data_IF_246808946950
#
_entry.id   IF_246808946950
#
_cell.length_a   1.000
_cell.length_b   1.000
_cell.length_c   1.000
_cell.angle_alpha   90.00
_cell.angle_beta   90.00
_cell.angle_gamma   90.00
#
_symmetry.space_group_name_H-M   'P 1'
#
loop_
_entity.id
_entity.type
_entity.pdbx_description
1 polymer ?
#
# COMPACT_ATOMS: atom_id res chain seq x y z
N UNK A 1 22.77 -51.53 17.03
CA UNK A 1 21.98 -50.96 16.59
C UNK A 1 23.17 -49.48 15.75
N UNK A 2 22.90 -49.95 14.38
CA UNK A 2 23.63 -49.37 13.14
C UNK A 2 23.38 -47.74 13.05
N UNK A 3 24.56 -47.07 13.48
CA UNK A 3 24.71 -45.81 12.67
C UNK A 3 24.52 -45.27 11.71
N UNK A 4 24.07 -46.37 10.65
CA UNK A 4 23.88 -45.98 9.37
C UNK A 4 22.26 -45.96 9.18
N UNK A 5 21.54 -45.89 10.48
CA UNK A 5 19.94 -46.22 10.40
C UNK A 5 19.78 -44.48 11.05
N UNK A 6 20.48 -43.81 11.51
CA UNK A 6 20.52 -42.06 12.17
C UNK A 6 20.64 -41.37 10.31
N UNK A 7 21.86 -42.20 9.83
CA UNK A 7 22.40 -41.26 8.93
C UNK A 7 21.66 -41.23 7.05
N UNK A 8 20.73 -42.01 7.31
CA UNK A 8 19.70 -42.44 6.04
C UNK A 8 18.29 -41.09 6.13
N UNK A 9 18.14 -41.18 7.50
CA UNK A 9 17.12 -40.09 8.03
C UNK A 9 17.16 -38.45 7.48
N UNK A 10 18.36 -38.56 8.05
CA UNK A 10 18.88 -37.05 7.80
C UNK A 10 18.93 -36.60 6.21
N UNK A 11 19.67 -37.46 5.72
CA UNK A 11 20.01 -37.24 3.94
C UNK A 11 18.64 -37.10 3.27
N UNK A 12 17.36 -37.68 3.76
CA UNK A 12 16.30 -37.50 3.02
C UNK A 12 15.16 -37.00 3.52
N UNK A 13 15.58 -35.50 4.52
CA UNK A 13 14.87 -34.19 4.96
C UNK A 13 14.97 -32.76 4.17
N UNK A 14 16.07 -33.02 3.47
CA UNK A 14 16.74 -32.01 2.94
C UNK A 14 16.29 -31.75 1.34
N UNK A 15 15.70 -32.20 0.18
CA UNK A 15 15.52 -32.10 -0.83
C UNK A 15 14.54 -31.52 -1.46
N UNK A 16 13.31 -31.20 -0.31
CA UNK A 16 12.19 -30.93 -0.20
C UNK A 16 11.74 -29.10 0.30
N UNK A 17 12.55 -29.11 1.18
CA UNK A 17 12.31 -27.71 1.91
C UNK A 17 13.10 -26.61 0.37
N UNK A 18 14.23 -27.01 -0.13
CA UNK A 18 15.40 -26.19 -0.58
C UNK A 18 14.43 -25.63 -2.45
N UNK A 19 13.51 -27.08 -2.44
CA UNK A 19 12.69 -27.06 -4.15
C UNK A 19 11.12 -26.04 -3.87
N UNK A 20 11.22 -25.70 -2.75
CA UNK A 20 10.13 -24.49 -2.03
C UNK A 20 10.15 -23.02 -1.95
N UNK A 21 11.27 -22.58 -1.69
CA UNK A 21 11.61 -21.15 -1.71
C UNK A 21 11.66 -20.54 -3.21
N UNK A 22 10.71 -19.50 -3.64
CA UNK A 22 10.66 -18.79 -4.59
C UNK A 22 11.47 -17.77 -4.85
N UNK A 23 12.08 -17.20 -5.94
CA UNK A 23 12.55 -16.21 -6.44
C UNK A 23 12.38 -14.80 -5.73
N UNK A 24 12.91 -14.72 -4.94
CA UNK A 24 13.24 -13.39 -4.06
C UNK A 24 13.32 -12.10 -3.98
N UNK A 25 13.68 -12.05 -5.10
CA UNK A 25 14.07 -10.90 -5.85
C UNK A 25 12.85 -9.96 -6.24
N UNK A 26 11.48 -10.46 -7.08
CA UNK A 26 10.63 -10.36 -7.57
C UNK A 26 9.65 -9.29 -6.70
N UNK A 27 9.89 -10.07 -5.20
CA UNK A 27 8.46 -9.83 -4.40
C UNK A 27 9.49 -8.63 -2.99
N UNK A 28 10.99 -8.63 -3.72
CA UNK A 28 11.60 -7.12 -2.61
C UNK A 28 11.50 -6.22 -3.57
N UNK A 29 11.53 -6.16 -5.53
CA UNK A 29 11.20 -5.02 -6.12
C UNK A 29 9.37 -4.51 -5.98
N UNK A 30 8.38 -5.30 -5.36
CA UNK A 30 7.03 -5.20 -5.78
C UNK A 30 6.76 -4.62 -4.22
N UNK A 31 7.79 -5.22 -3.30
CA UNK A 31 7.86 -4.52 -1.58
C UNK A 31 8.45 -3.16 -1.81
N UNK A 32 9.28 -2.98 -2.61
CA UNK A 32 10.04 -1.25 -2.59
C UNK A 32 9.34 -0.21 -3.32
N UNK A 33 8.26 -0.52 -4.22
CA UNK A 33 6.98 0.01 -4.90
C UNK A 33 6.07 0.45 -3.84
N UNK A 34 5.97 -0.21 -3.39
CA UNK A 34 4.52 -0.22 -2.23
C UNK A 34 5.46 0.67 -1.04
N UNK A 35 6.60 0.54 -0.94
CA UNK A 35 7.66 1.30 0.15
C UNK A 35 7.42 2.81 -0.46
N UNK A 36 7.83 3.11 -1.85
CA UNK A 36 8.00 4.16 -2.35
C UNK A 36 6.40 4.86 -2.30
N UNK A 37 4.96 4.34 -2.13
CA UNK A 37 4.05 4.47 -2.04
C UNK A 37 3.85 4.73 -0.60
N UNK A 38 4.05 4.25 0.32
CA UNK A 38 4.14 3.89 1.76
C UNK A 38 4.51 5.64 2.50
N UNK A 39 5.91 6.15 1.65
CA UNK A 39 7.00 7.33 1.67
C UNK A 39 5.99 8.37 0.96
N UNK A 40 5.41 8.33 0.04
CA UNK A 40 4.55 9.78 -0.43
C UNK A 40 3.20 9.33 0.47
N UNK A 41 2.65 8.05 1.14
CA UNK A 41 1.56 8.57 2.25
C UNK A 41 1.73 9.12 3.34
N UNK A 42 2.99 8.63 3.82
CA UNK A 42 3.62 9.19 4.88
C UNK A 42 4.07 10.67 4.96
N UNK A 43 4.34 10.90 3.36
CA UNK A 43 4.75 12.61 3.24
C UNK A 43 3.49 13.52 3.27
N UNK A 44 2.19 13.35 3.06
CA UNK A 44 0.83 13.84 3.37
C UNK A 44 0.47 14.04 4.89
N UNK A 45 0.87 12.94 5.50
CA UNK A 45 1.09 13.50 7.23
C UNK A 45 1.89 13.96 7.74
N UNK A 46 3.06 14.14 6.89
CA UNK A 46 4.41 15.30 7.45
C UNK A 46 4.37 16.44 7.17
N UNK A 47 3.65 16.76 6.37
CA UNK A 47 3.63 18.30 5.68
C UNK A 47 2.96 19.09 6.41
N UNK A 48 1.67 18.55 7.25
CA UNK A 48 0.91 19.65 7.93
C UNK A 48 2.03 20.51 9.21
N UNK A 49 2.55 19.29 9.40
CA UNK A 49 3.63 19.44 11.04
C UNK A 49 4.91 20.51 10.30
N UNK A 50 5.52 20.52 9.30
CA UNK A 50 6.38 21.19 9.44
C UNK A 50 6.73 22.97 8.20
N UNK A 51 5.21 22.86 7.80
CA UNK A 51 4.75 24.22 6.95
C UNK A 51 4.13 25.09 8.02
N UNK A 52 3.39 24.14 8.90
CA UNK A 52 3.31 25.47 10.21
C UNK A 52 3.61 26.90 10.15
N UNK A 53 4.63 26.69 10.57
CA UNK A 53 5.51 27.81 11.45
C UNK A 53 5.43 28.91 9.92
N UNK A 54 6.15 28.47 8.44
CA UNK A 54 6.36 28.87 8.00
C UNK A 54 5.73 29.91 6.96
N UNK A 55 4.49 28.83 6.90
CA UNK A 55 3.03 29.12 6.53
C UNK A 55 2.24 30.65 7.52
N UNK A 56 2.61 30.54 8.73
CA UNK A 56 2.47 31.76 9.19
C UNK A 56 3.00 32.88 9.10
N UNK A 57 4.12 32.73 9.09
CA UNK A 57 5.25 33.97 8.74
C UNK A 57 5.01 34.49 7.25
N UNK A 58 5.51 33.71 6.17
CA UNK A 58 5.85 34.24 4.62
C UNK A 58 4.89 33.78 3.97
N UNK A 59 3.48 33.06 4.78
CA UNK A 59 2.64 32.76 3.94
C UNK A 59 2.73 31.58 2.92
N UNK A 60 2.17 31.18 1.97
CA UNK A 60 2.25 30.29 0.63
C UNK A 60 1.84 31.01 -0.94
N UNK A 61 2.91 31.05 -1.49
CA UNK A 61 2.43 31.70 -2.76
C UNK A 61 1.45 33.17 -2.93
N UNK A 62 2.07 33.71 -1.93
CA UNK A 62 2.26 35.52 -1.38
C UNK A 62 0.47 35.73 -0.84
N UNK A 63 0.30 34.13 -0.32
CA UNK A 63 -1.31 33.99 0.08
C UNK A 63 -0.97 34.16 1.95
N UNK A 64 -1.68 35.37 2.53
CA UNK A 64 -1.54 35.13 4.05
C UNK A 64 -2.61 34.34 4.61
N UNK A 65 -2.27 33.39 5.03
CA UNK A 65 -3.04 32.28 5.76
C UNK A 65 -2.96 32.68 7.34
N UNK A 66 -4.32 32.69 8.09
CA UNK A 66 -4.91 32.72 9.41
C UNK A 66 -4.20 31.26 9.96
N UNK A 67 -3.87 31.35 11.70
CA UNK A 67 -3.71 30.05 12.01
C UNK A 67 -4.97 29.71 12.36
N UNK A 68 -6.58 29.99 12.34
CA UNK A 68 -7.66 29.48 11.98
C UNK A 68 -7.31 28.44 10.59
N UNK A 69 -7.21 28.93 9.93
CA UNK A 69 -7.29 28.33 8.31
C UNK A 69 -5.84 27.35 8.34
N UNK A 70 -4.48 27.25 9.61
CA UNK A 70 -3.79 25.93 9.10
C UNK A 70 -4.40 25.25 9.87
N UNK A 71 -4.97 25.10 10.97
CA UNK A 71 -5.73 24.13 11.80
C UNK A 71 -6.88 23.51 10.56
N UNK A 72 -7.48 23.96 10.00
CA UNK A 72 -8.22 23.87 8.81
C UNK A 72 -7.73 23.00 7.60
N UNK A 73 -6.36 23.12 7.31
CA UNK A 73 -5.66 22.42 6.14
C UNK A 73 -5.06 21.59 6.93
N UNK A 74 -4.81 21.35 8.63
CA UNK A 74 -4.91 19.81 8.60
C UNK A 74 -5.97 18.88 8.95
N UNK A 75 -7.05 19.52 9.54
CA UNK A 75 -8.03 18.57 9.35
C UNK A 75 -8.78 18.06 8.45
N UNK A 76 -8.87 18.85 7.13
CA UNK A 76 -9.03 18.30 5.91
C UNK A 76 -8.35 17.65 5.14
N UNK A 77 -7.44 17.06 5.97
CA UNK A 77 -6.44 15.70 5.36
C UNK A 77 -7.14 14.52 6.20
N UNK A 78 -7.13 14.67 7.57
CA UNK A 78 -8.32 13.54 8.20
C UNK A 78 -8.95 13.28 7.90
N UNK A 79 -9.80 14.14 7.75
CA UNK A 79 -11.36 14.03 7.00
C UNK A 79 -11.20 13.59 5.65
N UNK A 80 -10.34 13.91 5.23
CA UNK A 80 -10.18 12.75 3.47
C UNK A 80 -9.85 11.37 3.75
N UNK A 81 -8.96 11.12 5.11
CA UNK A 81 -8.87 9.77 4.74
C UNK A 81 -9.87 9.06 5.62
N UNK A 82 -10.61 9.56 6.62
CA UNK A 82 -12.07 9.24 7.49
C UNK A 82 -12.90 8.94 6.21
N UNK A 83 -13.24 9.86 4.83
CA UNK A 83 -13.98 9.60 3.95
C UNK A 83 -13.38 8.30 2.95
N UNK A 84 -12.57 8.16 2.98
CA UNK A 84 -12.34 7.19 1.90
C UNK A 84 -12.14 5.89 2.21
N UNK A 85 -11.87 5.61 4.02
CA UNK A 85 -12.05 4.47 4.68
C UNK A 85 -12.79 3.95 4.39
N UNK A 86 -14.49 4.02 4.32
CA UNK A 86 -15.39 3.38 3.97
C UNK A 86 -15.15 2.43 2.65
N UNK A 87 -14.95 2.87 1.70
CA UNK A 87 -15.01 2.96 0.01
C UNK A 87 -13.92 1.62 0.19
N UNK A 88 -12.58 1.90 0.58
CA UNK A 88 -11.56 1.20 0.05
C UNK A 88 -11.54 -0.15 -0.37
N UNK A 89 -12.31 -1.17 0.46
CA UNK A 89 -12.77 -2.40 0.67
C UNK A 89 -13.09 -2.91 -0.56
N UNK A 90 -14.68 -1.97 -1.16
CA UNK A 90 -14.98 -2.30 -2.25
C UNK A 90 -14.13 -1.97 -3.41
N UNK A 91 -13.61 -0.60 -3.07
CA UNK A 91 -12.72 0.04 -4.51
C UNK A 91 -11.54 -1.29 -5.05
N UNK A 92 -10.99 -1.75 -3.84
CA UNK A 92 -10.09 -3.03 -3.89
C UNK A 92 -10.52 -4.07 -4.43
N UNK A 93 -11.96 -4.41 -4.16
CA UNK A 93 -12.22 -5.82 -4.48
C UNK A 93 -12.91 -5.87 -6.12
N UNK A 94 -13.63 -4.75 -6.39
CA UNK A 94 -14.49 -4.30 -7.65
C UNK A 94 -13.29 -3.64 -9.00
N UNK A 95 -12.28 -3.06 -8.58
CA UNK A 95 -11.52 -2.66 -9.65
C UNK A 95 -9.99 -3.36 -9.62
N UNK A 96 -10.22 -4.36 -8.57
CA UNK A 96 -8.30 -5.09 -8.48
C UNK A 96 -7.37 -4.45 -7.74
N UNK A 97 -6.86 -5.31 -7.01
CA UNK A 97 -5.82 -3.91 -5.86
C UNK A 97 -4.53 -3.54 -6.53
N UNK A 98 -3.99 -3.55 -7.80
CA UNK A 98 -3.04 -2.51 -8.75
C UNK A 98 -3.84 -1.60 -8.93
N UNK A 99 -4.80 -1.91 -9.71
CA UNK A 99 -5.52 -1.08 -10.24
C UNK A 99 -6.30 0.40 -9.05
N UNK A 100 -6.57 -0.08 -8.09
CA UNK A 100 -7.06 0.67 -6.66
C UNK A 100 -5.69 1.31 -6.59
N UNK A 101 -4.42 0.82 -6.63
CA UNK A 101 -3.56 1.43 -5.56
C UNK A 101 -2.77 2.20 -6.84
N UNK A 102 -2.89 2.26 -8.27
CA UNK A 102 -2.49 3.13 -9.23
C UNK A 102 -3.69 4.58 -9.13
N UNK A 103 -4.65 4.44 -8.86
CA UNK A 103 -6.08 5.28 -8.93
C UNK A 103 -5.49 5.95 -7.74
N UNK A 104 -5.07 5.85 -6.71
CA UNK A 104 -4.62 6.26 -5.13
C UNK A 104 -3.15 7.28 -5.90
N UNK A 105 -2.43 6.67 -6.26
CA UNK A 105 -1.28 7.37 -6.61
C UNK A 105 -1.69 8.66 -8.02
N UNK A 106 -2.26 8.57 -8.53
CA UNK A 106 -3.26 9.32 -9.23
C UNK A 106 -3.53 10.52 -8.27
N UNK A 107 -4.25 10.38 -7.51
CA UNK A 107 -4.90 11.34 -6.38
C UNK A 107 -3.92 11.91 -5.70
N UNK A 108 -2.53 11.11 -5.30
CA UNK A 108 -1.38 11.59 -4.51
C UNK A 108 -1.21 12.88 -5.44
N UNK A 109 -0.67 12.44 -6.71
CA UNK A 109 -0.38 13.38 -7.77
C UNK A 109 -1.31 14.62 -7.90
N UNK A 110 -2.52 14.43 -8.03
CA UNK A 110 -3.76 15.59 -8.20
C UNK A 110 -3.46 16.79 -6.73
N UNK A 111 -3.30 15.81 -5.63
CA UNK A 111 -3.70 16.84 -4.72
C UNK A 111 -2.33 17.61 -4.61
N UNK A 112 -0.99 16.88 -4.72
CA UNK A 112 0.16 17.87 -4.55
C UNK A 112 0.28 18.99 -5.97
N UNK A 113 -0.70 18.56 -6.87
CA UNK A 113 -0.69 19.68 -7.75
C UNK A 113 -1.58 20.84 -7.65
N UNK A 114 -2.64 20.27 -6.93
CA UNK A 114 -3.65 21.04 -6.64
C UNK A 114 -2.79 22.30 -5.25
N UNK A 115 -2.48 22.07 -4.44
CA UNK A 115 -1.77 22.92 -3.36
C UNK A 115 -0.08 23.40 -4.03
N UNK A 116 0.37 23.08 -4.80
CA UNK A 116 1.46 23.54 -5.60
C UNK A 116 1.22 25.04 -6.25
N UNK A 117 0.41 24.37 -7.38
CA UNK A 117 -0.48 25.95 -8.53
C UNK A 117 -2.14 26.34 -7.12
N UNK A 118 -1.88 26.51 -5.71
CA UNK A 118 -2.98 27.29 -5.11
C UNK A 118 -2.59 28.29 -5.02
N UNK A 119 -3.85 29.12 -5.35
CA UNK A 119 -3.87 31.00 -5.21
C UNK A 119 -4.56 31.20 -4.63
N UNK A 120 -5.56 30.33 -3.78
CA UNK A 120 -6.58 30.80 -2.64
C UNK A 120 -6.55 29.37 -1.42
N UNK A 121 -6.72 29.79 -0.24
CA UNK A 121 -6.95 28.92 0.72
C UNK A 121 -7.36 27.27 0.68
N UNK A 122 -8.61 27.98 -0.26
CA UNK A 122 -9.93 26.68 -0.76
C UNK A 122 -9.07 26.14 -1.97
N UNK A 123 -8.00 26.17 -2.40
CA UNK A 123 -7.62 25.13 -3.24
C UNK A 123 -6.69 24.09 -2.19
N UNK A 124 -5.72 24.66 -1.61
CA UNK A 124 -4.85 24.15 -0.33
C UNK A 124 -6.05 22.97 0.13
N UNK A 125 -7.28 23.34 0.50
CA UNK A 125 -8.21 22.26 1.54
C UNK A 125 -9.05 21.43 0.25
N UNK A 126 -8.94 21.90 -0.63
CA UNK A 126 -9.20 20.44 -1.72
C UNK A 126 -8.43 19.74 -1.83
N UNK A 127 -7.02 20.16 -2.41
CA UNK A 127 -5.14 19.60 -2.41
C UNK A 127 -5.62 18.41 -0.88
N UNK A 128 -5.80 19.12 0.01
CA UNK A 128 -5.41 18.57 1.30
C UNK A 128 -6.45 17.11 1.54
N UNK A 129 -8.19 17.54 0.89
CA UNK A 129 -8.70 16.34 1.09
C UNK A 129 -8.41 15.45 0.31
N UNK A 130 -8.23 15.53 -0.71
CA UNK A 130 -7.76 14.96 -2.25
C UNK A 130 -6.29 13.59 -1.52
N UNK A 131 -5.20 14.36 -1.30
CA UNK A 131 -4.19 13.94 -0.76
C UNK A 131 -4.57 13.15 0.42
N UNK A 132 -5.25 13.62 1.34
CA UNK A 132 -5.89 12.79 2.77
C UNK A 132 -6.44 11.54 2.37
N UNK A 133 -7.74 11.30 1.58
CA UNK A 133 -8.10 10.35 0.60
C UNK A 133 -7.13 9.30 0.11
N UNK A 134 -6.36 9.86 -0.53
CA UNK A 134 -5.34 8.63 -1.25
C UNK A 134 -4.42 7.72 -0.16
N UNK A 135 -3.98 8.72 0.99
CA UNK A 135 -3.26 8.19 2.15
C UNK A 135 -3.48 7.39 3.17
N UNK A 136 -5.44 7.90 3.16
CA UNK A 136 -6.12 6.66 4.41
C UNK A 136 -6.61 5.62 3.27
N UNK A 137 -6.25 5.52 2.56
CA UNK A 137 -6.54 4.17 1.08
C UNK A 137 -5.87 3.44 1.30
N UNK A 138 -4.66 3.82 0.92
CA UNK A 138 -3.24 3.43 0.46
C UNK A 138 -2.66 2.31 1.43
N UNK A 139 -2.78 2.52 2.84
CA UNK A 139 -2.03 1.82 3.97
C UNK A 139 -3.12 0.51 3.81
N UNK A 140 -4.32 0.06 4.07
CA UNK A 140 -5.00 -1.13 3.98
C UNK A 140 -4.78 -1.43 2.35
N UNK A 141 -4.73 -0.69 1.35
CA UNK A 141 -4.88 -1.43 -0.18
C UNK A 141 -3.07 -1.81 -0.22
N UNK A 142 -2.25 -1.20 0.62
CA UNK A 142 -0.92 -1.66 -0.17
C UNK A 142 -0.65 -3.29 0.58
N UNK A 143 -1.16 -3.05 1.87
CA UNK A 143 -1.03 -4.06 2.59
C UNK A 143 -1.71 -5.81 2.17
N UNK A 144 -2.85 -5.49 1.85
CA UNK A 144 -3.68 -6.27 1.17
C UNK A 144 -3.02 -6.74 -0.30
N UNK A 145 -2.62 -6.08 -1.23
CA UNK A 145 -2.15 -6.24 -2.31
C UNK A 145 -0.58 -6.87 -2.10
N UNK A 146 0.18 -6.67 -0.95
CA UNK A 146 2.07 -7.45 -0.70
C UNK A 146 1.49 -8.63 0.33
N UNK A 147 0.21 -8.79 1.16
CA UNK A 147 -0.08 -9.76 1.42
C UNK A 147 -0.61 -10.84 0.62
N UNK A 148 -1.39 -11.00 -0.78
CA UNK A 148 -1.57 -11.74 -1.89
C UNK A 148 -0.57 -11.93 -2.54
N UNK A 149 0.67 -11.02 -2.80
CA UNK A 149 1.71 -11.09 -3.81
C UNK A 149 2.82 -12.22 -3.20
N UNK A 150 3.00 -11.76 -1.61
CA UNK A 150 4.44 -12.31 -1.23
C UNK A 150 4.12 -13.63 -0.30
N UNK A 151 5.22 -14.53 -0.35
CA UNK A 151 5.07 -15.76 0.05
C UNK A 151 5.04 -15.98 1.22
N UNK A 152 4.35 -16.74 1.98
CA UNK A 152 4.18 -17.01 3.23
C UNK A 152 4.95 -16.69 4.32
N UNK A 153 5.90 -17.60 3.74
CA UNK A 153 6.99 -17.22 5.22
C UNK A 153 7.67 -15.78 5.12
N UNK A 154 7.86 -14.73 4.02
CA UNK A 154 8.20 -13.53 4.15
C UNK A 154 7.52 -12.23 4.07
N UNK A 155 5.97 -12.71 4.07
CA UNK A 155 4.99 -11.90 3.80
C UNK A 155 4.84 -10.79 4.69
N UNK A 156 5.63 -11.22 6.51
CA UNK A 156 4.95 -10.27 7.77
C UNK A 156 5.81 -9.03 7.62
N UNK A 157 7.64 -9.49 7.20
CA UNK A 157 7.94 -8.56 7.29
C UNK A 157 8.07 -7.72 5.97
N UNK A 158 7.98 -8.81 4.53
CA UNK A 158 7.29 -7.39 3.57
C UNK A 158 6.48 -6.73 3.53
N UNK A 159 5.23 -7.08 3.67
CA UNK A 159 4.18 -6.24 4.20
C UNK A 159 4.24 -5.07 5.07
N UNK A 160 5.12 -5.50 6.47
CA UNK A 160 5.63 -4.56 7.50
C UNK A 160 6.72 -3.25 6.94
N UNK A 161 7.47 -4.00 5.72
CA UNK A 161 8.58 -2.95 5.26
C UNK A 161 7.34 -1.91 3.98
N UNK A 162 6.81 -2.78 3.43
CA UNK A 162 6.05 -1.79 2.39
C UNK A 162 4.80 -1.00 2.78
N UNK A 163 4.64 -1.22 3.82
CA UNK A 163 3.60 -0.65 4.63
C UNK A 163 4.02 0.78 5.79
N UNK A 164 5.42 1.19 5.91
CA UNK A 164 6.19 1.87 6.78
C UNK A 164 5.99 3.27 6.64
N UNK A 165 4.67 3.87 6.71
CA UNK A 165 4.75 5.17 6.66
C UNK A 165 5.61 6.38 7.71
N UNK A 166 5.96 5.62 8.49
CA UNK A 166 6.86 6.26 9.44
C UNK A 166 8.28 6.89 8.69
N UNK A 167 8.42 5.92 7.89
CA UNK A 167 9.86 6.38 6.93
C UNK A 167 9.56 7.38 6.12
N UNK A 168 8.15 7.62 5.57
CA UNK A 168 7.51 8.78 4.85
C UNK A 168 7.71 10.05 5.79
N UNK A 169 6.91 9.94 6.83
CA UNK A 169 7.05 10.97 7.90
C UNK A 169 8.41 11.38 8.60
N UNK A 170 9.32 10.88 8.24
CA UNK A 170 10.41 10.97 9.00
C UNK A 170 11.36 11.78 8.09
N UNK A 171 11.20 11.30 6.69
CA UNK A 171 11.81 11.82 5.22
C UNK A 171 10.94 13.59 5.33
N UNK A 172 9.97 13.22 5.11
CA UNK A 172 9.34 14.78 4.88
C UNK A 172 9.91 15.80 6.39
N UNK A 173 10.34 15.35 7.53
CA UNK A 173 10.67 16.35 8.34
C UNK A 173 12.10 16.79 8.27
N UNK A 174 12.85 15.88 7.68
CA UNK A 174 14.25 16.46 6.79
C UNK A 174 14.00 17.27 5.57
N UNK A 175 13.20 16.77 4.62
CA UNK A 175 12.61 17.66 3.64
C UNK A 175 12.68 19.19 4.28
N UNK A 176 11.30 19.22 5.04
CA UNK A 176 10.99 20.41 5.76
C UNK A 176 11.76 21.19 6.45
N UNK A 177 13.12 20.96 6.76
CA UNK A 177 13.66 21.59 7.57
C UNK A 177 14.61 22.10 6.62
N UNK A 178 14.96 21.55 5.22
CA UNK A 178 15.94 22.13 4.39
C UNK A 178 15.46 22.68 3.06
N UNK A 179 14.22 22.91 2.55
CA UNK A 179 13.82 23.03 1.62
C UNK A 179 12.66 24.44 1.98
N UNK A 180 12.62 25.37 1.22
CA UNK A 180 11.14 26.40 0.93
C UNK A 180 10.15 25.56 0.76
N UNK A 181 8.83 26.11 1.33
CA UNK A 181 7.72 25.26 1.59
C UNK A 181 7.25 24.78 -0.08
N UNK A 182 7.23 26.09 -1.17
CA UNK A 182 6.61 25.32 -2.32
C UNK A 182 7.53 24.28 -3.14
N UNK A 183 9.12 24.53 -2.56
CA UNK A 183 9.76 23.09 -3.12
C UNK A 183 9.62 22.10 -2.44
N UNK A 184 9.90 21.98 -1.14
CA UNK A 184 9.64 20.79 -0.61
C UNK A 184 7.83 20.29 -1.01
N UNK A 185 7.23 21.01 -1.24
CA UNK A 185 5.53 20.39 -1.93
C UNK A 185 5.84 19.74 -3.28
N UNK A 186 6.51 20.71 -4.17
CA UNK A 186 7.01 20.11 -5.55
C UNK A 186 7.83 18.61 -5.22
N UNK A 187 8.55 18.34 -4.38
CA UNK A 187 9.84 17.21 -4.36
C UNK A 187 8.71 15.62 -3.57
N UNK A 188 7.77 16.64 -2.61
CA UNK A 188 6.39 15.62 -2.30
C UNK A 188 5.62 14.59 -3.60
N UNK A 189 5.64 15.83 -4.70
CA UNK A 189 4.76 15.26 -5.78
C UNK A 189 5.47 14.87 -6.68
N UNK A 190 6.94 14.39 -7.13
CA UNK A 190 8.06 13.90 -7.42
C UNK A 190 8.01 13.08 -7.22
N UNK A 191 8.18 13.02 -5.61
CA UNK A 191 7.98 11.53 -4.70
C UNK A 191 6.60 10.63 -5.37
N UNK A 192 5.23 11.16 -5.32
CA UNK A 192 4.42 10.48 -6.03
C UNK A 192 4.46 10.11 -7.19
N UNK A 193 4.89 10.49 -8.05
CA UNK A 193 5.03 10.48 -9.35
C UNK A 193 6.01 9.26 -9.69
N UNK A 194 7.58 9.16 -8.67
CA UNK A 194 8.20 8.00 -8.86
C UNK A 194 7.25 6.95 -8.51
N UNK A 195 6.84 6.79 -7.33
CA UNK A 195 5.78 5.81 -6.87
C UNK A 195 5.27 5.43 -7.87
N UNK A 196 3.99 6.44 -8.87
CA UNK A 196 3.24 6.14 -10.11
C UNK A 196 3.83 5.01 -11.05
N UNK A 197 4.84 5.25 -11.05
CA UNK A 197 6.45 4.95 -12.31
C UNK A 197 6.66 3.71 -11.86
N UNK A 198 6.75 3.63 -10.60
CA UNK A 198 7.26 2.14 -10.20
C UNK A 198 6.50 1.32 -9.75
N UNK A 199 5.00 1.70 -9.35
CA UNK A 199 3.90 0.58 -9.88
C UNK A 199 3.09 0.14 -10.66
N UNK A 200 3.62 0.87 -11.92
CA UNK A 200 3.07 0.49 -12.93
C UNK A 200 3.48 -0.90 -13.71
N UNK A 201 4.45 -0.80 -13.44
CA UNK A 201 5.63 -2.55 -13.48
C UNK A 201 5.30 -3.21 -13.19
N UNK A 202 4.23 -3.47 -11.78
CA UNK A 202 3.73 -3.86 -10.74
C UNK A 202 2.80 -5.40 -11.59
N UNK A 203 2.72 -6.64 -11.10
CA UNK A 203 1.88 -7.52 -11.61
C UNK A 203 0.54 -7.44 -10.66
N UNK A 204 -0.13 -7.71 -11.64
CA UNK A 204 -2.14 -7.58 -10.41
C UNK A 204 -1.93 -8.87 -9.31
N UNK A 205 -2.83 -8.69 -8.09
CA UNK A 205 -2.47 -9.91 -7.59
C UNK A 205 -3.15 -11.25 -8.23
N UNK A 206 -2.48 -12.63 -7.97
CA UNK A 206 -3.19 -13.89 -8.27
C UNK A 206 -4.43 -13.98 -7.84
N UNK A 207 -4.55 -13.78 -6.69
CA UNK A 207 -6.34 -14.19 -6.18
C UNK A 207 -6.91 -13.50 -7.16
N UNK A 208 -6.80 -11.75 -7.46
CA UNK A 208 -7.72 -11.42 -7.84
C UNK A 208 -8.28 -11.68 -9.54
N UNK A 209 -6.73 -12.30 -10.28
CA UNK A 209 -7.04 -13.29 -11.45
C UNK A 209 -7.69 -14.16 -11.34
N UNK A 210 -7.74 -15.30 -10.01
CA UNK A 210 -8.60 -16.28 -9.83
C UNK A 210 -9.89 -15.81 -9.74
N UNK A 211 -10.10 -14.82 -9.20
CA UNK A 211 -11.37 -14.65 -8.73
C UNK A 211 -12.53 -14.07 -10.32
N UNK A 212 -11.67 -13.60 -11.17
CA UNK A 212 -12.19 -13.36 -12.12
C UNK A 212 -12.14 -14.55 -13.08
N UNK A 213 -12.03 -15.97 -12.98
CA UNK A 213 -11.99 -16.94 -13.94
C UNK A 213 -10.43 -16.68 -14.93
N UNK A 214 -9.64 -16.13 -14.09
CA UNK A 214 -8.43 -16.10 -15.56
C UNK A 214 -7.06 -16.34 -14.90
N UNK A 215 -7.35 -18.04 -14.96
CA UNK A 215 -6.60 -19.04 -14.41
C UNK A 215 -5.26 -18.64 -14.90
N UNK A 216 -5.37 -18.61 -16.01
CA UNK A 216 -3.50 -18.64 -16.81
C UNK A 216 -3.09 -17.18 -16.53
N UNK A 217 -3.35 -16.20 -16.00
CA UNK A 217 -3.14 -14.89 -15.74
C UNK A 217 -2.34 -15.32 -14.04
N UNK A 218 -3.14 -15.52 -13.35
CA UNK A 218 -3.03 -15.95 -11.82
C UNK A 218 -1.77 -16.76 -12.24
N UNK A 219 -1.83 -17.97 -12.61
CA UNK A 219 -0.20 -18.82 -12.95
C UNK A 219 0.92 -18.00 -13.55
N UNK A 220 0.87 -17.41 -14.55
CA UNK A 220 1.96 -16.54 -14.81
C UNK A 220 2.55 -15.40 -14.07
N UNK A 221 1.84 -14.88 -13.42
CA UNK A 221 1.82 -13.86 -12.12
C UNK A 221 2.41 -14.59 -10.64
N UNK A 222 2.08 -15.98 -10.23
CA UNK A 222 3.25 -16.50 -9.68
C UNK A 222 4.54 -17.11 -10.01
N UNK A 223 4.23 -17.23 -11.26
CA UNK A 223 5.36 -18.20 -11.47
C UNK A 223 6.78 -16.84 -12.09
N UNK A 224 6.21 -15.32 -12.55
CA UNK A 224 6.58 -14.21 -12.33
C UNK A 224 7.46 -14.05 -10.60
N UNK A 225 6.52 -13.83 -9.52
CA UNK A 225 6.65 -13.95 -8.47
C UNK A 225 7.80 -15.32 -7.36
N UNK A 226 7.50 -16.44 -7.87
CA UNK A 226 7.89 -17.08 -7.42
C UNK A 226 9.00 -17.87 -8.05
N UNK A 227 9.10 -17.62 -9.68
CA UNK A 227 9.96 -18.36 -10.35
C UNK A 227 9.81 -19.50 -10.94
N UNK A 228 10.42 -20.12 -11.94
CA UNK A 228 10.26 -21.31 -12.80
C UNK A 228 10.14 -22.88 -11.86
N UNK A 229 11.03 -22.80 -10.81
CA UNK A 229 11.41 -23.94 -9.84
C UNK A 229 10.11 -24.38 -8.75
N UNK A 230 9.43 -23.14 -8.61
CA UNK A 230 8.40 -23.42 -7.30
C UNK A 230 7.09 -23.94 -8.48
N UNK A 231 6.62 -25.01 -7.21
CA UNK A 231 5.41 -25.42 -7.65
C UNK A 231 4.10 -24.74 -6.98
N UNK A 232 3.97 -23.77 -8.26
CA UNK A 232 3.00 -23.14 -8.82
C UNK A 232 1.35 -23.48 -8.78
N UNK A 233 1.37 -24.46 -9.31
CA UNK A 233 0.07 -25.60 -9.58
C UNK A 233 -0.40 -26.29 -7.99
N UNK A 234 0.44 -26.26 -6.81
CA UNK A 234 -0.16 -26.45 -5.46
C UNK A 234 -0.62 -25.30 -5.34
N UNK A 235 0.50 -23.77 -4.77
CA UNK A 235 -0.42 -22.54 -4.44
C UNK A 235 -1.78 -22.12 -5.27
N UNK A 236 -1.70 -22.54 -6.61
CA UNK A 236 -2.97 -22.05 -7.18
C UNK A 236 -4.24 -23.08 -6.63
N UNK A 237 -4.18 -24.09 -6.78
CA UNK A 237 -5.28 -24.88 -5.86
C UNK A 237 -5.40 -24.60 -4.79
N UNK A 238 -4.84 -24.66 -3.62
CA UNK A 238 -4.93 -23.95 -2.80
C UNK A 238 -6.02 -22.29 -2.22
N UNK A 239 -5.09 -21.23 -3.48
CA UNK A 239 -6.20 -20.26 -3.79
C UNK A 239 -7.81 -20.54 -4.56
N UNK A 240 -7.68 -21.31 -5.11
CA UNK A 240 -8.69 -21.74 -5.49
C UNK A 240 -9.98 -21.89 -4.72
N UNK A 241 -9.35 -23.48 -3.51
CA UNK A 241 -10.25 -23.55 -2.62
C UNK A 241 -10.42 -22.94 -1.66
N UNK A 242 -9.54 -21.54 -1.18
CA UNK A 242 -10.09 -20.83 -0.77
C UNK A 242 -10.48 -19.35 -1.06
N UNK A 243 -10.94 -19.40 -2.29
CA UNK A 243 -12.30 -18.53 -3.10
C UNK A 243 -13.34 -19.52 -2.65
N UNK A 244 -13.39 -20.59 -3.12
CA UNK A 244 -14.68 -21.27 -2.68
C UNK A 244 -15.19 -21.07 -1.53
N UNK A 245 -14.86 -21.81 -0.66
CA UNK A 245 -14.47 -21.20 0.61
C UNK A 245 -15.07 -19.82 1.32
N UNK A 246 -14.48 -18.95 0.83
CA UNK A 246 -15.27 -17.42 0.73
C UNK A 246 -17.01 -17.59 0.07
N UNK A 247 -16.60 -17.91 -0.73
CA UNK A 247 -18.30 -17.99 -1.62
C UNK A 247 -19.28 -18.91 -1.02
N UNK A 248 -18.84 -19.66 0.02
CA UNK A 248 -19.84 -20.91 0.36
C UNK A 248 -20.03 -19.87 1.91
N UNK A 249 -19.16 -18.95 2.46
CA UNK A 249 -19.13 -18.42 3.70
C UNK A 249 -19.69 -16.96 3.55
N UNK A 250 -20.29 -17.06 2.70
CA UNK A 250 -20.99 -14.93 2.71
C UNK A 250 -21.81 -14.78 4.09
N UNK A 251 -21.01 -14.30 4.98
CA UNK A 251 -21.27 -13.61 6.32
C UNK A 251 -21.67 -12.41 5.79
N UNK A 252 -22.86 -12.27 6.27
CA UNK A 252 -23.58 -10.59 5.82
C UNK A 252 -22.92 -9.56 6.83
N UNK A 253 -22.39 -8.73 6.59
CA UNK A 253 -21.77 -7.85 7.31
C UNK A 253 -23.01 -7.56 8.89
N UNK A 254 -24.09 -8.05 9.15
CA UNK A 254 -25.11 -7.52 9.97
C UNK A 254 -24.62 -9.47 10.87
N UNK A 255 -24.66 -10.36 10.37
CA UNK A 255 -24.01 -11.91 10.75
C UNK A 255 -22.64 -11.59 11.60
N UNK A 256 -21.76 -10.74 10.64
CA UNK A 256 -20.46 -10.58 11.31
C UNK A 256 -20.76 -10.06 12.77
N UNK A 257 -21.21 -8.89 12.83
CA UNK A 257 -21.53 -8.22 13.86
C UNK A 257 -22.47 -9.03 15.14
N UNK A 258 -22.85 -10.09 14.60
CA UNK A 258 -23.95 -10.80 15.42
C UNK A 258 -23.03 -12.27 16.28
N UNK A 259 -21.97 -12.32 15.70
CA UNK A 259 -21.02 -13.38 15.79
C UNK A 259 -20.44 -13.10 17.41
N UNK A 260 -20.41 -13.68 18.63
CA UNK A 260 -20.18 -14.00 19.55
C UNK A 260 -18.35 -13.50 19.89
N UNK A 261 -17.74 -14.59 18.82
CA UNK A 261 -15.98 -14.80 18.80
C UNK A 261 -15.91 -13.34 17.63
N UNK A 262 -16.28 -12.31 17.26
CA UNK A 262 -15.74 -11.28 16.70
C UNK A 262 -16.13 -9.78 17.56
N UNK A 263 -16.66 -10.26 19.26
CA UNK A 263 -16.54 -9.38 20.22
C UNK A 263 -15.36 -9.13 20.90
N UNK A 264 -14.21 -9.77 20.90
CA UNK A 264 -13.04 -10.36 21.52
C UNK A 264 -12.21 -10.02 20.88
N UNK A 265 -11.94 -9.48 19.41
CA UNK A 265 -10.26 -8.83 18.78
C UNK A 265 -10.63 -7.53 18.86
#
# INVERSE_FOLDING_TARGET
MSDDGLRSIQSNSQPNELRNQGKRLPQYIATASALLGALAGGSVLGWTGNITEELEKDGFNNIKIDSSEIKWIGSCATLGAMAMCFPTGFLCEKLGRKLAILVLAVMFIAGWLFIIFANSVSMIYVGRIITGMASGAFLPASAVYLSELVEKEIRGGLVTIGGCLPLGIMLTYILGFALNPKLYTIVLAVISVLFLIAFLFQPETPIYSMKRGEEEKARLTLIRMRGDSYDVDAELREIKAAIENDKKSKISFRDSLRKRSTRRA
#
